data_IF_622449120371
#
_entry.id   IF_622449120371
#
_cell.length_a   1.000
_cell.length_b   1.000
_cell.length_c   1.000
_cell.angle_alpha   90.00
_cell.angle_beta   90.00
_cell.angle_gamma   90.00
#
_symmetry.space_group_name_H-M   'P 1'
#
loop_
_entity.id
_entity.type
_entity.pdbx_description
1 polymer ?
#
# COMPACT_ATOMS: atom_id res chain seq x y z
N UNK A 1 31.57 -33.36 10.86
CA UNK A 1 30.98 -34.30 12.26
C UNK A 1 29.88 -33.96 12.36
N UNK A 2 29.65 -35.26 13.15
CA UNK A 2 28.46 -35.70 14.16
C UNK A 2 28.18 -36.50 14.97
N UNK A 3 27.54 -36.05 16.08
CA UNK A 3 27.54 -37.26 16.92
C UNK A 3 25.96 -37.10 17.60
N UNK A 4 25.50 -38.42 18.05
CA UNK A 4 24.23 -38.41 18.46
C UNK A 4 24.13 -39.64 19.57
N UNK A 5 23.21 -39.39 20.50
CA UNK A 5 22.62 -39.94 21.08
C UNK A 5 21.09 -40.08 20.88
N UNK A 6 20.52 -41.24 22.08
CA UNK A 6 18.87 -41.75 21.56
C UNK A 6 17.95 -40.42 21.85
N UNK A 7 18.69 -39.26 22.20
CA UNK A 7 17.37 -38.14 22.32
C UNK A 7 18.25 -36.97 22.05
N UNK A 8 19.38 -36.84 21.31
CA UNK A 8 20.08 -35.93 21.14
C UNK A 8 21.44 -35.66 19.66
N UNK A 9 21.42 -34.69 19.26
CA UNK A 9 22.08 -34.82 17.91
C UNK A 9 23.00 -33.49 17.62
N UNK A 10 24.18 -33.52 17.10
CA UNK A 10 25.23 -32.04 17.13
C UNK A 10 25.89 -32.89 15.84
N UNK A 11 25.36 -31.86 15.10
CA UNK A 11 25.93 -31.70 13.61
C UNK A 11 27.13 -30.66 13.60
N UNK A 12 28.18 -30.97 13.53
CA UNK A 12 29.33 -29.60 13.37
C UNK A 12 29.57 -29.64 12.17
N UNK A 13 29.93 -27.84 11.77
CA UNK A 13 30.65 -28.02 10.36
C UNK A 13 30.10 -28.65 9.33
N UNK A 14 28.33 -28.49 9.89
CA UNK A 14 27.81 -28.67 8.41
C UNK A 14 28.15 -27.98 7.04
N UNK A 15 28.28 -29.03 5.95
CA UNK A 15 28.12 -28.32 4.72
C UNK A 15 26.77 -29.27 3.95
N UNK A 16 25.76 -28.02 3.68
CA UNK A 16 24.95 -29.16 2.40
C UNK A 16 24.31 -28.55 1.49
N UNK A 17 23.78 -28.87 0.71
CA UNK A 17 23.39 -28.06 -0.58
C UNK A 17 21.95 -28.52 -0.68
N UNK A 18 20.34 -27.93 -1.06
CA UNK A 18 19.18 -27.90 -1.23
C UNK A 18 19.03 -26.83 -2.37
N UNK A 19 18.62 -27.37 -3.36
CA UNK A 19 18.51 -26.83 -4.33
C UNK A 19 19.76 -26.54 -4.80
N UNK A 20 19.51 -25.09 -5.06
CA UNK A 20 20.53 -24.09 -5.27
C UNK A 20 21.16 -23.27 -3.90
N UNK A 21 20.91 -23.84 -2.91
CA UNK A 21 21.37 -22.97 -1.40
C UNK A 21 22.23 -23.94 -0.80
N UNK A 22 23.53 -23.26 -0.33
CA UNK A 22 24.36 -23.91 0.29
C UNK A 22 24.33 -23.64 1.67
N UNK A 23 23.95 -24.39 2.55
CA UNK A 23 23.93 -24.16 4.08
C UNK A 23 25.20 -24.74 4.71
N UNK A 24 25.53 -23.98 5.53
CA UNK A 24 26.99 -23.80 6.49
C UNK A 24 26.80 -23.89 7.46
N UNK A 25 27.09 -25.08 8.68
CA UNK A 25 27.43 -24.26 10.27
C UNK A 25 26.95 -25.00 10.63
N UNK A 26 26.28 -24.96 12.34
CA UNK A 26 25.95 -25.93 13.64
C UNK A 26 24.78 -26.13 14.14
N UNK A 27 24.15 -27.62 13.97
CA UNK A 27 23.15 -27.60 14.43
C UNK A 27 23.21 -28.70 15.86
N UNK A 28 22.62 -28.23 16.31
CA UNK A 28 22.39 -29.31 18.18
C UNK A 28 21.06 -29.26 18.61
N UNK A 29 20.43 -30.06 18.19
CA UNK A 29 19.78 -30.80 19.42
C UNK A 29 19.63 -31.67 20.67
N UNK A 30 19.34 -30.47 21.20
CA UNK A 30 19.66 -30.81 23.07
C UNK A 30 18.26 -32.04 23.60
N UNK A 31 17.21 -32.10 22.96
CA UNK A 31 16.23 -33.04 23.59
C UNK A 31 15.22 -33.28 21.71
N UNK A 32 14.63 -34.02 21.50
CA UNK A 32 13.81 -34.46 20.47
C UNK A 32 12.47 -34.37 21.13
N UNK A 33 12.14 -34.56 22.44
CA UNK A 33 11.10 -34.64 23.06
C UNK A 33 10.55 -33.74 24.34
N UNK A 34 10.30 -32.89 24.71
CA UNK A 34 10.13 -31.66 23.84
C UNK A 34 11.26 -31.60 22.75
N UNK A 35 11.04 -30.98 21.37
CA UNK A 35 12.12 -30.32 20.43
C UNK A 35 13.01 -29.20 21.10
N UNK A 36 14.17 -29.10 21.59
CA UNK A 36 15.13 -28.15 21.75
C UNK A 36 16.12 -28.13 20.99
N UNK A 37 16.12 -26.80 19.94
CA UNK A 37 17.12 -26.64 18.56
C UNK A 37 18.10 -25.52 19.19
N UNK A 38 18.98 -25.25 18.82
CA UNK A 38 20.27 -24.46 18.52
C UNK A 38 20.97 -24.60 17.56
N UNK A 39 21.28 -23.39 16.72
CA UNK A 39 21.88 -23.73 15.30
C UNK A 39 22.68 -22.34 15.29
N UNK A 40 23.87 -22.41 14.48
CA UNK A 40 24.29 -21.07 13.66
C UNK A 40 24.57 -21.59 12.60
N UNK A 41 23.90 -20.77 12.01
CA UNK A 41 23.78 -21.06 10.34
C UNK A 41 24.01 -19.94 8.95
N UNK A 42 25.16 -20.11 8.16
CA UNK A 42 25.17 -19.02 7.11
C UNK A 42 24.47 -20.42 5.82
N UNK A 43 24.17 -19.29 5.15
CA UNK A 43 23.17 -19.62 3.90
C UNK A 43 23.75 -18.91 2.77
N UNK A 44 24.19 -19.07 1.85
CA UNK A 44 24.33 -18.71 0.51
C UNK A 44 23.63 -17.71 -0.16
N UNK A 45 22.09 -18.34 -0.85
CA UNK A 45 21.40 -17.81 -1.45
C UNK A 45 19.74 -18.43 -0.76
N UNK A 46 18.88 -17.50 -0.64
CA UNK A 46 17.33 -17.99 -0.32
C UNK A 46 16.86 -17.56 -1.05
N UNK A 47 15.14 -18.24 -1.70
CA UNK A 47 14.81 -17.66 -2.90
C UNK A 47 13.19 -18.23 -1.68
N UNK A 48 12.98 -17.37 -0.43
CA UNK A 48 11.60 -17.90 -0.34
C UNK A 48 10.34 -18.10 -0.88
N UNK A 49 10.05 -17.07 -1.92
CA UNK A 49 8.94 -17.80 -2.53
C UNK A 49 8.97 -18.59 -3.73
N UNK A 50 9.71 -19.18 -3.63
CA UNK A 50 9.64 -20.46 -3.82
C UNK A 50 8.94 -21.53 -2.73
N UNK A 51 8.73 -21.06 -2.01
CA UNK A 51 8.34 -22.18 -0.37
C UNK A 51 6.94 -21.09 -0.40
N UNK A 52 6.61 -20.33 -0.52
CA UNK A 52 5.42 -19.73 -0.22
C UNK A 52 4.14 -20.42 -1.04
N UNK A 53 2.92 -20.60 -0.87
CA UNK A 53 1.84 -21.12 -1.29
C UNK A 53 1.77 -20.51 -2.31
N UNK A 54 1.60 -21.25 -3.44
CA UNK A 54 1.90 -20.36 -4.91
C UNK A 54 0.23 -19.50 -4.62
N UNK A 55 0.35 -18.18 -4.46
CA UNK A 55 -1.29 -17.14 -4.97
C UNK A 55 -2.28 -17.82 -6.17
N UNK A 56 -3.10 -18.64 -6.21
CA UNK A 56 -3.64 -18.99 -7.21
C UNK A 56 -4.47 -17.47 -7.85
N UNK A 57 -3.41 -17.57 -8.69
CA UNK A 57 -3.80 -16.31 -9.52
C UNK A 57 -5.25 -16.67 -10.41
N UNK A 58 -6.39 -16.11 -10.17
CA UNK A 58 -7.67 -16.05 -9.66
C UNK A 58 -7.45 -16.35 -11.71
N UNK A 59 -8.00 -17.77 -12.13
CA UNK A 59 -7.84 -17.94 -13.07
C UNK A 59 -9.34 -18.03 -13.56
N UNK A 60 -9.16 -16.17 -14.82
CA UNK A 60 -9.85 -15.50 -15.56
C UNK A 60 -11.43 -16.54 -15.04
N UNK A 61 -12.59 -15.39 -14.46
CA UNK A 61 -13.65 -16.60 -14.32
C UNK A 61 -14.53 -15.92 -14.92
N UNK A 62 -14.37 -17.13 -16.28
CA UNK A 62 -15.53 -16.90 -17.10
C UNK A 62 -16.22 -17.14 -16.94
N UNK A 63 -17.42 -16.20 -17.36
CA UNK A 63 -18.94 -16.21 -16.76
C UNK A 63 -19.74 -17.11 -16.37
N UNK A 64 -20.60 -16.59 -15.01
CA UNK A 64 -21.67 -17.88 -14.89
C UNK A 64 -22.60 -18.41 -15.50
N UNK A 65 -22.06 -19.46 -15.54
CA UNK A 65 -23.54 -20.68 -15.71
C UNK A 65 -23.51 -21.74 -14.50
N UNK A 66 -24.52 -21.64 -13.86
CA UNK A 66 -25.24 -23.50 -13.20
C UNK A 66 -24.39 -23.26 -12.04
N UNK A 67 -24.24 -23.12 -10.76
CA UNK A 67 -24.58 -23.47 -9.62
C UNK A 67 -24.29 -24.93 -9.14
N UNK A 68 -23.09 -25.90 -9.15
CA UNK A 68 -22.85 -26.71 -8.98
C UNK A 68 -22.58 -27.19 -7.52
N UNK A 69 -23.04 -27.41 -6.38
CA UNK A 69 -22.88 -27.51 -4.71
C UNK A 69 -21.14 -27.36 -4.69
N UNK A 70 -21.34 -26.85 -3.22
CA UNK A 70 -19.81 -26.63 -2.50
C UNK A 70 -19.41 -28.33 -1.92
N UNK A 71 -18.53 -28.64 -2.61
CA UNK A 71 -17.73 -29.82 -2.19
C UNK A 71 -17.15 -29.30 -1.03
N UNK A 72 -16.47 -30.14 0.14
CA UNK A 72 -15.87 -29.84 1.56
C UNK A 72 -14.50 -29.56 0.74
N UNK A 73 -14.01 -29.72 -0.39
CA UNK A 73 -12.40 -29.65 -0.61
C UNK A 73 -12.54 -27.99 -0.79
N UNK A 74 -13.54 -27.58 -1.29
CA UNK A 74 -13.02 -25.79 -1.38
C UNK A 74 -12.97 -25.02 0.09
N UNK A 75 -13.51 -25.57 1.16
CA UNK A 75 -13.28 -25.58 2.40
C UNK A 75 -11.73 -25.50 2.92
N UNK A 76 -11.47 -26.60 2.48
CA UNK A 76 -10.15 -27.07 3.28
C UNK A 76 -8.99 -26.03 2.43
N UNK A 77 -9.11 -25.50 1.34
CA UNK A 77 -8.37 -24.55 0.65
C UNK A 77 -8.12 -23.00 1.89
N UNK A 78 -9.01 -22.81 2.42
CA UNK A 78 -9.37 -22.03 3.44
C UNK A 78 -8.99 -21.72 4.33
N UNK A 79 -8.58 -23.05 5.01
CA UNK A 79 -7.81 -23.38 6.02
C UNK A 79 -6.16 -23.56 6.44
N UNK A 80 -5.71 -22.84 5.39
CA UNK A 80 -4.40 -23.64 5.44
C UNK A 80 -3.39 -21.91 6.13
N UNK A 81 -3.90 -21.22 6.39
CA UNK A 81 -3.34 -19.67 6.71
C UNK A 81 -3.23 -19.43 8.42
N UNK A 82 -4.34 -20.42 9.43
CA UNK A 82 -4.33 -20.43 10.87
C UNK A 82 -2.50 -21.04 11.06
N UNK A 83 -1.68 -20.25 12.18
CA UNK A 83 -0.82 -20.69 12.52
C UNK A 83 -1.44 -21.21 13.69
N UNK A 84 -1.04 -22.25 14.08
CA UNK A 84 -1.53 -23.33 15.65
C UNK A 84 -0.24 -22.52 16.58
N UNK A 85 -1.17 -21.71 17.09
CA UNK A 85 -0.54 -21.20 18.50
C UNK A 85 -0.11 -22.41 19.89
N UNK A 86 -0.59 -24.09 19.49
CA UNK A 86 -0.29 -24.55 20.49
C UNK A 86 1.23 -25.56 19.81
N UNK A 87 1.69 -25.08 18.70
CA UNK A 87 2.71 -25.38 17.43
C UNK A 87 3.71 -24.32 17.92
N UNK A 88 3.19 -23.28 18.56
CA UNK A 88 4.39 -21.73 18.27
C UNK A 88 4.87 -22.53 20.24
N UNK A 89 4.05 -22.60 20.60
CA UNK A 89 3.90 -22.40 22.02
C UNK A 89 4.89 -24.07 22.90
N UNK A 90 4.91 -24.58 21.87
CA UNK A 90 6.54 -26.03 21.59
C UNK A 90 7.24 -25.75 21.32
N UNK A 91 7.31 -25.01 20.61
CA UNK A 91 9.04 -23.89 20.02
C UNK A 91 9.77 -23.78 21.00
N UNK A 92 11.22 -24.84 21.24
CA UNK A 92 12.17 -24.13 21.52
C UNK A 92 13.49 -24.19 20.67
N UNK A 93 13.62 -22.97 20.57
CA UNK A 93 14.54 -22.75 19.07
C UNK A 93 15.64 -21.43 19.28
N UNK A 94 16.72 -21.62 19.60
CA UNK A 94 17.56 -20.62 19.80
C UNK A 94 18.69 -20.65 18.45
N UNK A 95 18.95 -19.63 17.69
CA UNK A 95 20.07 -19.56 16.88
C UNK A 95 20.12 -18.25 15.82
N UNK A 96 21.37 -18.16 15.21
CA UNK A 96 21.86 -17.15 14.51
C UNK A 96 21.78 -17.69 12.91
N UNK A 97 21.41 -16.80 12.14
CA UNK A 97 21.14 -17.03 11.01
C UNK A 97 21.99 -15.91 9.66
N UNK A 98 22.85 -16.29 9.20
CA UNK A 98 23.63 -15.47 8.09
C UNK A 98 23.21 -15.78 6.63
N UNK A 99 22.55 -14.57 5.86
CA UNK A 99 21.96 -15.20 4.63
C UNK A 99 22.57 -14.18 3.40
N UNK A 100 23.50 -14.83 2.98
CA UNK A 100 24.03 -14.19 1.30
C UNK A 100 23.22 -13.24 0.73
N UNK A 101 22.49 -14.12 0.07
CA UNK A 101 21.08 -13.53 -0.75
C UNK A 101 20.09 -13.65 -0.38
N UNK A 102 19.05 -12.66 -0.01
CA UNK A 102 17.63 -13.24 0.42
C UNK A 102 16.35 -12.71 -0.63
N UNK A 103 15.76 -13.47 -1.48
CA UNK A 103 14.63 -13.39 -1.96
C UNK A 103 13.51 -13.28 -1.55
N UNK A 104 12.42 -12.56 -1.01
CA UNK A 104 11.31 -12.91 -0.04
C UNK A 104 10.38 -11.78 -0.79
N UNK A 105 8.87 -11.77 -1.52
CA UNK A 105 7.75 -11.39 -2.03
C UNK A 105 8.83 -10.69 -3.55
N UNK A 106 9.73 -11.33 -3.75
CA UNK A 106 10.37 -10.82 -5.28
C UNK A 106 10.97 -9.60 -4.52
N UNK A 107 11.41 -9.12 -3.35
CA UNK A 107 12.02 -7.67 -3.05
C UNK A 107 13.70 -8.92 -2.87
N UNK A 108 14.64 -8.16 -2.89
CA UNK A 108 16.02 -8.41 -2.90
C UNK A 108 16.68 -7.64 -1.98
N UNK A 109 17.08 -8.72 -1.12
CA UNK A 109 17.91 -8.50 0.16
C UNK A 109 19.52 -9.23 0.19
N UNK A 110 20.40 -8.80 0.79
CA UNK A 110 21.62 -8.90 0.75
C UNK A 110 22.29 -8.94 1.83
N UNK A 111 23.23 -9.48 2.49
CA UNK A 111 23.97 -9.42 4.22
C UNK A 111 23.15 -9.44 4.93
N UNK A 112 22.16 -10.22 5.21
CA UNK A 112 21.20 -10.67 6.22
C UNK A 112 21.71 -11.50 7.30
N UNK A 113 21.28 -10.50 8.59
CA UNK A 113 21.85 -11.26 9.76
C UNK A 113 20.82 -11.05 10.59
N UNK A 114 20.29 -12.51 11.01
CA UNK A 114 18.58 -12.52 11.83
C UNK A 114 19.54 -13.68 12.83
N UNK A 115 19.13 -13.25 14.52
CA UNK A 115 19.12 -13.89 15.24
C UNK A 115 17.82 -14.28 16.00
N UNK A 116 17.19 -15.89 16.28
CA UNK A 116 15.91 -16.09 16.51
C UNK A 116 16.26 -16.67 18.08
N UNK A 117 15.05 -16.49 19.37
CA UNK A 117 14.69 -17.08 20.37
C UNK A 117 13.50 -17.32 20.33
N UNK A 118 12.96 -18.70 20.15
CA UNK A 118 11.53 -19.17 20.83
C UNK A 118 11.95 -20.10 21.73
N UNK A 119 10.93 -19.64 22.93
CA UNK A 119 10.74 -20.15 23.66
C UNK A 119 9.01 -20.43 24.90
N UNK A 120 8.90 -21.14 25.14
CA UNK A 120 7.35 -20.91 25.59
C UNK A 120 6.11 -19.81 25.39
N UNK A 121 6.02 -19.92 23.43
CA UNK A 121 5.69 -19.19 22.96
C UNK A 121 6.06 -17.96 22.45
N UNK A 122 6.91 -17.36 23.14
CA UNK A 122 7.48 -16.14 22.76
C UNK A 122 8.48 -16.52 21.89
N UNK A 123 8.37 -15.73 20.78
CA UNK A 123 9.41 -15.70 19.50
C UNK A 123 9.81 -14.56 18.96
N UNK A 124 11.61 -14.28 19.19
CA UNK A 124 11.74 -13.16 18.94
C UNK A 124 12.89 -13.36 18.12
N UNK A 125 12.25 -12.47 16.80
CA UNK A 125 13.50 -12.32 15.82
C UNK A 125 14.16 -10.95 16.35
N UNK A 126 15.35 -10.82 16.88
CA UNK A 126 16.34 -9.29 17.59
C UNK A 126 18.27 -9.93 17.55
N UNK A 127 18.55 -9.04 16.60
CA UNK A 127 18.09 -7.81 15.82
C UNK A 127 17.92 -9.02 14.77
N UNK A 128 17.00 -8.28 13.33
CA UNK A 128 17.03 -8.52 12.25
C UNK A 128 18.13 -7.67 11.60
N UNK A 129 18.69 -7.45 10.01
CA UNK A 129 19.58 -6.18 9.77
C UNK A 129 19.55 -7.10 8.34
N UNK A 130 19.68 -6.16 7.11
CA UNK A 130 19.88 -6.69 6.03
C UNK A 130 20.58 -5.35 4.73
N UNK A 131 20.67 -5.12 4.11
CA UNK A 131 21.07 -4.47 2.80
C UNK A 131 20.46 -4.78 1.53
N UNK A 132 19.45 -3.32 1.26
CA UNK A 132 18.50 -3.87 0.25
C UNK A 132 18.56 -2.30 -0.75
N UNK A 133 18.81 -2.20 -2.20
CA UNK A 133 18.34 -0.97 -2.80
C UNK A 133 19.29 -0.32 -2.70
N UNK A 134 20.42 -0.64 -2.41
CA UNK A 134 21.68 1.01 -2.00
C UNK A 134 21.43 1.37 -0.42
N UNK A 135 20.30 0.72 0.17
CA UNK A 135 20.24 1.13 1.65
C UNK A 135 20.48 0.39 3.02
N UNK A 136 19.64 0.12 3.62
CA UNK A 136 19.67 -0.79 4.99
C UNK A 136 18.62 -0.88 5.60
N UNK A 137 18.37 -2.10 5.57
CA UNK A 137 16.73 -2.41 6.87
C UNK A 137 17.56 -3.13 8.50
N UNK A 138 16.62 -2.63 8.99
CA UNK A 138 17.32 -2.99 10.73
C UNK A 138 15.10 -3.18 11.31
N UNK A 139 15.48 -4.49 11.63
CA UNK A 139 14.54 -4.51 12.72
C UNK A 139 14.38 -5.70 13.81
N UNK A 140 12.94 -5.43 14.60
CA UNK A 140 13.03 -6.90 15.83
C UNK A 140 11.49 -6.91 15.84
N UNK A 141 11.11 -7.90 15.48
CA UNK A 141 10.03 -8.77 15.77
C UNK A 141 9.53 -9.49 17.05
N UNK A 142 8.58 -9.57 17.44
CA UNK A 142 8.13 -10.09 18.38
C UNK A 142 6.58 -10.76 18.50
N UNK A 143 7.10 -12.13 18.31
CA UNK A 143 5.19 -12.83 18.20
C UNK A 143 5.02 -13.95 19.57
N UNK A 144 4.15 -13.20 20.41
CA UNK A 144 3.93 -13.50 21.63
C UNK A 144 2.54 -14.48 21.68
N UNK A 145 2.75 -15.93 21.55
CA UNK A 145 1.68 -16.55 20.95
C UNK A 145 1.61 -17.32 22.99
N UNK A 146 1.66 -16.94 23.93
CA UNK A 146 1.24 -17.48 25.31
C UNK A 146 -0.28 -17.35 25.50
N UNK A 147 -0.94 -16.59 24.89
CA UNK A 147 -2.55 -16.71 24.89
C UNK A 147 -2.97 -17.26 23.48
N UNK A 148 -4.65 -17.76 23.87
CA UNK A 148 -5.21 -17.88 23.18
C UNK A 148 -5.18 -17.29 21.67
N UNK A 149 -4.94 -15.62 21.74
CA UNK A 149 -5.15 -15.20 20.36
C UNK A 149 -3.45 -14.77 20.42
N UNK A 150 -2.77 -14.70 19.28
CA UNK A 150 -1.23 -14.11 19.68
C UNK A 150 -0.86 -12.86 19.06
N UNK A 151 -0.27 -11.91 19.85
CA UNK A 151 0.24 -10.84 19.79
C UNK A 151 1.49 -10.53 19.12
N UNK A 152 1.38 -9.81 17.52
CA UNK A 152 2.48 -9.69 17.30
C UNK A 152 2.80 -8.01 16.67
N UNK A 153 4.78 -7.63 17.78
CA UNK A 153 4.97 -6.53 17.36
C UNK A 153 5.88 -6.63 16.84
N UNK A 154 6.06 -5.32 16.13
CA UNK A 154 7.30 -4.97 14.96
C UNK A 154 7.50 -3.42 15.63
N UNK A 155 9.15 -3.47 15.45
CA UNK A 155 9.97 -2.46 14.44
C UNK A 155 10.67 -2.50 13.45
N UNK A 156 10.79 -1.05 13.05
CA UNK A 156 11.15 -1.75 11.74
C UNK A 156 12.05 -0.38 10.79
N UNK A 157 12.95 -0.42 10.32
CA UNK A 157 13.73 0.80 9.64
C UNK A 157 14.27 0.58 8.67
N UNK A 158 14.02 1.08 7.60
CA UNK A 158 14.42 1.78 6.27
C UNK A 158 15.47 2.71 6.15
N UNK A 159 16.64 2.79 6.20
CA UNK A 159 17.62 3.83 5.95
C UNK A 159 17.78 3.64 4.21
N UNK A 160 17.93 4.85 3.61
CA UNK A 160 18.27 5.26 2.40
C UNK A 160 18.13 4.39 1.43
N UNK A 161 16.91 3.86 1.17
CA UNK A 161 16.64 2.77 0.22
C UNK A 161 16.14 3.54 -0.62
N UNK A 162 16.65 3.41 -1.75
CA UNK A 162 16.43 3.74 -2.74
C UNK A 162 14.91 2.76 -3.95
N UNK A 163 14.05 3.94 -4.04
CA UNK A 163 12.24 2.93 -3.94
C UNK A 163 12.19 2.24 -5.34
N UNK A 164 12.51 2.82 -6.80
CA UNK A 164 12.79 3.10 -7.60
C UNK A 164 12.76 1.21 -7.76
N UNK A 165 13.54 0.78 -8.17
CA UNK A 165 13.96 -0.86 -7.97
C UNK A 165 13.12 -1.70 -6.84
N UNK A 166 12.88 -1.21 -5.62
CA UNK A 166 12.24 -1.77 -4.96
C UNK A 166 10.56 -2.13 -5.02
N UNK A 167 10.09 -0.90 -5.43
CA UNK A 167 9.01 -0.94 -5.95
C UNK A 167 8.35 -1.66 -7.57
N UNK A 168 9.91 -1.19 -8.25
CA UNK A 168 9.26 -2.47 -9.71
C UNK A 168 9.63 -3.91 -9.26
N UNK A 169 10.51 -3.96 -8.35
CA UNK A 169 11.00 -5.92 -8.34
C UNK A 169 9.30 -6.17 -7.09
N UNK A 170 8.66 -5.72 -6.37
CA UNK A 170 7.50 -5.65 -5.73
C UNK A 170 6.49 -5.77 -6.17
N UNK A 171 6.16 -4.68 -6.98
CA UNK A 171 4.52 -4.07 -7.16
C UNK A 171 4.73 -4.06 -8.87
N UNK A 172 5.72 -4.36 -9.31
CA UNK A 172 5.81 -4.70 -11.12
C UNK A 172 5.84 -3.06 -11.15
N UNK A 173 5.63 -1.75 -11.07
CA UNK A 173 5.64 -0.66 -11.32
C UNK A 173 5.85 0.40 -10.15
N UNK A 174 6.63 2.13 -10.72
CA UNK A 174 7.16 2.15 -9.36
C UNK A 174 6.61 4.16 -9.89
N UNK A 175 5.16 4.48 -8.76
CA UNK A 175 4.85 5.70 -9.34
C UNK A 175 5.54 6.81 -7.76
N UNK A 176 6.35 6.09 -7.42
CA UNK A 176 7.04 7.59 -6.47
C UNK A 176 8.21 6.77 -6.10
N UNK A 177 9.27 7.73 -7.16
CA UNK A 177 10.70 7.55 -6.58
C UNK A 177 11.47 8.42 -5.55
N UNK A 178 13.03 7.78 -5.36
CA UNK A 178 13.54 8.65 -4.59
C UNK A 178 14.42 8.04 -3.46
N UNK A 179 15.09 8.40 -2.76
CA UNK A 179 15.88 8.03 -1.71
C UNK A 179 14.99 7.94 -0.67
N UNK A 180 14.44 6.90 0.35
CA UNK A 180 13.38 6.92 1.64
C UNK A 180 14.09 6.24 2.74
N UNK A 181 13.30 6.93 3.97
CA UNK A 181 13.99 6.74 5.25
C UNK A 181 12.68 6.63 5.67
N UNK A 182 12.23 5.15 6.66
CA UNK A 182 11.13 4.89 7.03
C UNK A 182 11.12 4.22 8.31
N UNK A 183 10.68 4.63 9.23
CA UNK A 183 10.43 4.20 10.87
C UNK A 183 8.91 3.42 10.74
N UNK A 184 9.01 2.41 11.64
CA UNK A 184 7.90 1.86 11.87
C UNK A 184 7.85 1.08 13.16
N UNK A 185 6.28 1.64 13.72
CA UNK A 185 6.47 0.67 15.38
C UNK A 185 5.10 0.50 15.03
N UNK A 186 4.44 -1.39 14.96
CA UNK A 186 3.86 -1.76 14.60
C UNK A 186 3.20 -3.11 15.94
N UNK A 187 1.79 -2.91 15.94
CA UNK A 187 1.47 -4.05 17.05
C UNK A 187 0.06 -4.84 16.29
N UNK A 188 -0.05 -5.64 16.30
CA UNK A 188 -1.24 -6.57 15.78
C UNK A 188 -1.97 -7.82 16.94
N UNK A 189 -2.96 -8.00 16.52
CA UNK A 189 -3.54 -9.26 17.41
C UNK A 189 -4.06 -10.55 16.17
N UNK A 190 -3.83 -11.47 15.93
CA UNK A 190 -4.70 -12.74 15.76
C UNK A 190 -3.66 -13.70 14.89
N UNK A 191 -4.49 -15.02 14.70
CA UNK A 191 -3.75 -16.05 14.33
C UNK A 191 -3.60 -16.54 13.04
N UNK A 192 -4.34 -15.40 12.10
CA UNK A 192 -4.62 -15.58 10.88
C UNK A 192 -3.84 -13.92 10.06
N UNK A 193 -3.43 -13.67 8.78
CA UNK A 193 -3.44 -12.32 8.17
C UNK A 193 -4.02 -11.82 8.18
N UNK A 194 -5.83 -11.92 8.05
CA UNK A 194 -7.13 -10.93 7.75
C UNK A 194 -6.65 -10.68 9.46
N UNK A 195 -7.10 -11.15 10.44
CA UNK A 195 -6.71 -10.73 11.63
C UNK A 195 -5.72 -9.92 11.72
N UNK A 196 -4.41 -10.00 11.19
CA UNK A 196 -3.68 -9.11 11.40
C UNK A 196 -3.55 -7.64 11.08
N UNK A 197 -4.32 -8.02 9.99
CA UNK A 197 -4.29 -7.00 9.24
C UNK A 197 -5.11 -6.05 9.72
N UNK A 198 -6.47 -6.24 9.87
CA UNK A 198 -7.43 -5.67 10.28
C UNK A 198 -7.51 -5.14 12.04
N UNK A 199 -6.12 -5.53 12.77
CA UNK A 199 -5.69 -5.44 14.19
C UNK A 199 -4.89 -4.50 14.02
N UNK A 200 -4.34 -4.60 12.54
CA UNK A 200 -2.83 -3.57 12.66
C UNK A 200 -3.13 -2.29 13.20
N UNK A 201 -2.17 -1.70 14.39
CA UNK A 201 -1.90 -0.20 15.45
C UNK A 201 -0.35 -0.06 15.11
N UNK A 202 -0.65 1.52 15.36
CA UNK A 202 0.99 1.59 15.95
C UNK A 202 0.77 3.55 15.02
N UNK A 203 2.26 3.26 14.64
CA UNK A 203 3.23 4.80 14.37
C UNK A 203 4.14 4.91 13.74
N UNK A 204 4.42 5.30 12.80
CA UNK A 204 5.59 5.46 11.60
C UNK A 204 5.85 6.91 11.23
N UNK A 205 6.68 6.96 10.45
CA UNK A 205 7.22 8.19 9.85
C UNK A 205 7.85 7.96 8.25
N UNK A 206 7.78 8.83 7.73
CA UNK A 206 8.39 8.57 6.38
C UNK A 206 9.16 9.84 5.56
N UNK A 207 10.33 9.90 5.88
CA UNK A 207 11.23 10.91 4.58
C UNK A 207 11.53 10.57 3.11
N UNK A 208 11.26 10.87 2.13
CA UNK A 208 11.75 11.02 0.83
C UNK A 208 12.51 12.29 0.85
N UNK A 209 13.48 12.07 -0.44
CA UNK A 209 14.84 12.73 -0.75
C UNK A 209 14.67 12.97 -2.25
N UNK A 210 14.74 14.08 -2.60
CA UNK A 210 15.20 14.22 -4.40
C UNK A 210 14.45 13.12 -5.13
N UNK A 211 13.01 13.50 -5.10
CA UNK A 211 12.32 12.22 -5.76
C UNK A 211 10.94 12.47 -6.24
N UNK A 212 10.56 11.49 -7.26
CA UNK A 212 9.76 11.52 -8.70
C UNK A 212 8.23 11.34 -8.29
N UNK A 213 7.53 12.05 -8.42
CA UNK A 213 6.00 11.38 -8.44
C UNK A 213 5.74 11.51 -9.78
N UNK A 214 5.86 9.87 -10.48
CA UNK A 214 5.26 9.59 -11.27
C UNK A 214 3.59 9.56 -11.97
N UNK A 215 3.10 10.48 -13.43
CA UNK A 215 2.32 9.92 -13.96
C UNK A 215 1.24 11.16 -13.55
N UNK A 216 2.27 11.90 -12.77
CA UNK A 216 1.11 13.49 -12.88
C UNK A 216 2.23 14.71 -12.76
N UNK A 217 1.79 15.82 -13.48
CA UNK A 217 3.17 16.51 -13.59
C UNK A 217 1.94 18.13 -13.21
N UNK A 218 2.01 18.29 -11.69
CA UNK A 218 1.36 19.09 -10.64
C UNK A 218 1.96 20.74 -11.39
N UNK A 219 3.70 21.07 -11.73
CA UNK A 219 4.16 22.37 -12.25
C UNK A 219 3.42 22.45 -13.88
N UNK A 220 3.32 21.57 -14.82
CA UNK A 220 2.83 21.71 -15.38
C UNK A 220 1.31 22.17 -15.64
N UNK A 221 1.01 21.48 -14.91
CA UNK A 221 -0.99 21.87 -14.47
C UNK A 221 -1.04 22.68 -13.99
N UNK A 222 -0.20 23.37 -12.42
CA UNK A 222 -0.44 24.87 -12.23
C UNK A 222 0.07 25.84 -13.50
N UNK A 223 1.05 25.49 -14.19
CA UNK A 223 1.35 26.66 -15.42
C UNK A 223 0.27 26.98 -16.47
N UNK A 224 -0.33 25.91 -16.53
CA UNK A 224 -1.65 25.62 -17.23
C UNK A 224 -2.77 26.06 -16.91
N UNK A 225 -2.98 26.42 -15.41
CA UNK A 225 -3.90 27.00 -14.83
C UNK A 225 -3.65 28.55 -14.95
N UNK A 226 -2.47 28.91 -14.77
CA UNK A 226 -1.92 30.22 -14.65
C UNK A 226 -2.40 30.95 -16.33
N UNK A 227 -1.72 30.19 -17.49
CA UNK A 227 -2.07 30.56 -18.34
C UNK A 227 -3.77 31.20 -18.64
N UNK A 228 -4.35 29.80 -18.44
CA UNK A 228 -6.11 29.92 -18.96
C UNK A 228 -6.45 30.96 -17.65
N UNK A 229 -6.17 31.66 -16.83
CA UNK A 229 -6.17 32.36 -15.74
C UNK A 229 -5.96 34.11 -16.31
N UNK A 230 -4.74 34.39 -16.58
CA UNK A 230 -4.53 35.56 -17.62
C UNK A 230 -5.23 36.00 -18.61
N UNK A 231 -5.41 34.41 -19.27
CA UNK A 231 -6.01 34.94 -21.34
C UNK A 231 -7.21 34.76 -20.71
N UNK A 232 -8.02 34.33 -19.47
CA UNK A 232 -9.38 34.04 -19.32
C UNK A 232 -10.15 33.55 -20.52
N UNK A 233 -9.02 32.45 -20.84
CA UNK A 233 -9.95 31.38 -22.20
C UNK A 233 -9.28 30.18 -20.87
N UNK A 234 -10.56 29.29 -20.77
CA UNK A 234 -10.52 27.64 -20.43
C UNK A 234 -10.84 26.69 -21.40
N UNK A 235 -9.87 25.66 -21.27
CA UNK A 235 -9.96 24.34 -22.23
C UNK A 235 -9.63 23.07 -21.41
N UNK A 236 -9.01 22.15 -21.68
CA UNK A 236 -8.96 21.00 -21.17
C UNK A 236 -7.70 21.21 -20.56
N UNK A 237 -7.16 20.46 -18.80
CA UNK A 237 -6.18 20.56 -18.29
C UNK A 237 -5.22 18.96 -18.57
N UNK A 238 -3.79 19.24 -19.36
CA UNK A 238 -3.19 18.05 -18.74
C UNK A 238 -2.20 17.82 -17.98
N UNK A 239 -2.61 16.93 -17.34
CA UNK A 239 -2.14 16.37 -15.87
C UNK A 239 -1.37 15.44 -15.89
N UNK A 240 -0.90 14.99 -17.20
CA UNK A 240 -0.17 13.78 -17.27
C UNK A 240 1.34 13.78 -17.30
N UNK A 241 2.24 13.29 -16.85
CA UNK A 241 3.95 13.66 -16.66
C UNK A 241 4.41 13.35 -15.46
N UNK A 242 5.70 13.79 -14.83
CA UNK A 242 6.43 13.61 -13.98
C UNK A 242 6.19 14.88 -12.90
N UNK A 243 6.31 14.85 -11.72
CA UNK A 243 6.63 15.44 -10.41
C UNK A 243 7.91 15.26 -10.46
N UNK A 244 8.71 16.29 -10.15
CA UNK A 244 10.10 16.10 -8.78
C UNK A 244 9.59 16.94 -8.03
N UNK A 245 10.46 16.72 -7.12
CA UNK A 245 10.31 17.05 -5.80
C UNK A 245 11.67 16.95 -5.11
N UNK A 246 11.53 17.70 -3.66
CA UNK A 246 13.63 17.92 -3.03
C UNK A 246 13.07 17.19 -2.00
N UNK A 247 11.91 17.03 -1.31
CA UNK A 247 11.65 16.32 -0.10
C UNK A 247 9.88 15.83 -0.12
N UNK A 248 9.97 14.91 0.61
CA UNK A 248 8.04 14.52 1.24
C UNK A 248 8.20 13.74 2.42
N UNK A 249 7.60 14.48 3.29
CA UNK A 249 7.63 13.99 5.02
C UNK A 249 6.59 13.59 5.48
N UNK A 250 6.16 12.60 6.13
CA UNK A 250 4.98 12.32 6.64
C UNK A 250 4.95 11.90 7.94
N UNK A 251 4.38 11.27 8.94
CA UNK A 251 3.89 10.72 9.94
C UNK A 251 2.16 10.02 9.98
N UNK A 252 2.58 8.77 10.49
CA UNK A 252 1.86 8.16 10.41
C UNK A 252 0.99 7.33 11.38
N UNK A 253 -0.31 7.65 11.86
CA UNK A 253 -1.08 6.78 12.83
C UNK A 253 -1.92 5.47 12.51
N UNK A 254 -1.55 4.70 13.05
CA UNK A 254 -2.41 3.16 12.71
C UNK A 254 -3.17 3.11 13.71
N UNK A 255 -4.55 2.72 13.48
CA UNK A 255 -5.52 2.06 14.33
C UNK A 255 -6.57 1.17 13.95
N UNK A 256 -6.52 -0.52 13.89
CA UNK A 256 -7.23 -1.34 13.78
C UNK A 256 -7.44 -1.05 12.33
N UNK A 257 -6.10 -1.50 11.72
CA UNK A 257 -5.86 -1.19 9.97
C UNK A 257 -6.09 -0.45 9.56
N UNK A 258 -6.61 1.08 9.61
CA UNK A 258 -6.57 2.69 9.31
C UNK A 258 -5.59 3.25 9.16
N UNK A 259 -5.11 4.06 8.43
CA UNK A 259 -3.58 4.12 8.02
C UNK A 259 -4.34 5.79 7.87
N UNK A 260 -3.93 6.74 9.18
CA UNK A 260 -4.60 8.03 8.61
C UNK A 260 -2.86 8.79 8.60
N UNK A 261 -2.91 10.01 8.08
CA UNK A 261 -1.56 11.26 8.31
C UNK A 261 -2.14 12.66 8.41
N UNK A 262 -2.10 13.49 9.31
CA UNK A 262 -2.16 14.85 9.09
C UNK A 262 -1.12 16.03 8.59
N UNK A 263 0.15 15.61 8.03
CA UNK A 263 1.20 16.09 8.37
C UNK A 263 1.79 16.13 7.34
N UNK A 264 1.37 15.25 6.26
CA UNK A 264 2.05 15.45 4.78
C UNK A 264 2.60 16.29 4.07
N UNK A 265 3.87 16.74 4.07
CA UNK A 265 4.31 17.56 3.41
C UNK A 265 5.05 17.50 2.46
N UNK A 266 4.68 17.63 1.00
CA UNK A 266 5.95 17.53 -0.17
C UNK A 266 6.53 18.65 -0.69
N UNK A 267 7.60 19.28 -0.70
CA UNK A 267 8.07 19.92 -0.83
C UNK A 267 9.34 20.59 -2.62
N UNK A 268 8.13 20.75 -3.40
CA UNK A 268 8.94 21.09 -5.27
C UNK A 268 9.24 22.40 -5.07
N UNK A 269 9.84 22.62 -6.54
CA UNK A 269 10.47 24.10 -6.85
C UNK A 269 8.93 24.85 -7.33
N UNK A 270 8.41 25.81 -6.66
CA UNK A 270 7.46 27.20 -6.90
C UNK A 270 6.26 26.31 -6.42
N UNK A 271 6.24 24.95 -5.68
CA UNK A 271 4.77 24.92 -4.69
C UNK A 271 5.47 23.96 -3.81
N UNK A 272 4.13 23.70 -2.60
CA UNK A 272 4.25 23.04 -1.64
C UNK A 272 2.84 22.29 -1.72
N UNK A 273 2.61 20.60 -1.44
CA UNK A 273 1.56 20.18 -1.39
C UNK A 273 1.52 19.71 0.65
N UNK A 274 0.34 19.81 0.93
CA UNK A 274 0.14 19.69 2.69
C UNK A 274 -0.76 18.36 2.58
N UNK A 275 -0.68 17.52 3.25
CA UNK A 275 -2.12 16.54 2.90
C UNK A 275 -2.42 16.15 4.32
N UNK A 276 -3.26 15.61 4.62
CA UNK A 276 -4.53 14.91 5.15
C UNK A 276 -5.61 14.53 5.48
N UNK A 277 -5.73 13.03 6.43
CA UNK A 277 -7.10 12.76 6.29
C UNK A 277 -5.90 10.92 6.57
N UNK A 278 -7.05 9.89 5.81
CA UNK A 278 -7.21 8.69 5.65
C UNK A 278 -6.54 7.70 4.21
N UNK A 279 -5.09 7.74 4.56
CA UNK A 279 -4.05 7.41 3.35
C UNK A 279 -4.65 6.08 2.98
N UNK A 280 -5.05 4.94 3.76
CA UNK A 280 -5.77 3.84 3.14
C UNK A 280 -6.34 2.86 4.76
N UNK A 281 -7.22 2.58 4.54
CA UNK A 281 -7.90 1.45 5.27
C UNK A 281 -7.63 -0.28 4.46
N UNK A 282 -6.68 -0.62 5.55
CA UNK A 282 -6.48 -2.34 4.50
C UNK A 282 -7.41 -2.66 4.86
N UNK A 283 -8.87 -2.61 5.40
CA UNK A 283 -9.96 -3.45 5.43
C UNK A 283 -10.89 -3.61 4.19
N UNK A 284 -11.33 -2.49 3.34
CA UNK A 284 -11.67 -2.54 2.26
C UNK A 284 -10.83 -1.78 1.14
N UNK A 285 -9.74 -1.03 1.44
CA UNK A 285 -8.40 -0.53 0.00
C UNK A 285 -9.43 0.93 0.00
N UNK A 286 -9.99 1.34 0.89
CA UNK A 286 -10.25 2.89 0.75
C UNK A 286 -9.56 4.13 1.03
N UNK A 287 -9.92 5.31 0.38
CA UNK A 287 -9.04 6.41 0.86
C UNK A 287 -9.52 7.61 0.94
N UNK A 288 -9.63 8.66 1.81
CA UNK A 288 -10.52 9.66 2.27
C UNK A 288 -9.53 10.90 2.65
N UNK A 289 -8.18 10.96 1.23
CA UNK A 289 -7.28 11.48 1.57
C UNK A 289 -7.24 13.55 1.13
N UNK A 290 -7.15 14.50 1.63
CA UNK A 290 -7.32 15.99 1.24
C UNK A 290 -5.53 16.20 1.02
N UNK A 291 -5.62 16.69 -0.32
CA UNK A 291 -4.20 17.63 -0.39
C UNK A 291 -4.59 18.80 -0.98
N UNK A 292 -3.47 20.10 -0.14
CA UNK A 292 -3.25 21.24 -0.81
C UNK A 292 -2.63 21.56 -1.16
N UNK A 293 -2.37 22.02 -2.14
CA UNK A 293 -1.19 22.49 -3.16
C UNK A 293 -1.40 23.91 -2.94
N UNK A 294 -0.18 24.31 -2.43
CA UNK A 294 0.42 25.84 -2.32
C UNK A 294 1.25 26.01 -3.24
N UNK A 295 0.88 27.39 -3.71
CA UNK A 295 1.76 27.72 -5.26
C UNK A 295 2.40 29.08 -4.54
N UNK A 296 3.95 29.18 -4.62
CA UNK A 296 4.71 30.15 -4.16
C UNK A 296 4.16 31.46 -4.68
N UNK A 297 4.14 32.62 -4.05
CA UNK A 297 4.34 33.55 -4.61
C UNK A 297 5.38 33.97 -5.54
N UNK A 298 4.79 34.29 -7.06
CA UNK A 298 5.46 34.95 -8.10
C UNK A 298 5.00 35.66 -8.66
N UNK A 299 5.60 36.52 -9.27
CA UNK A 299 5.43 37.93 -10.41
C UNK A 299 5.60 37.54 -11.66
N UNK A 300 5.34 37.92 -12.82
CA UNK A 300 5.21 38.13 -14.07
C UNK A 300 5.00 39.53 -14.37
N UNK A 301 6.53 40.44 -15.65
CA UNK A 301 5.88 41.65 -16.00
C UNK A 301 5.96 41.00 -17.55
N UNK A 302 4.69 41.65 -18.16
CA UNK A 302 4.77 41.76 -19.33
C UNK A 302 4.30 43.30 -20.16
N UNK A 303 5.38 43.94 -20.37
CA UNK A 303 4.96 45.55 -20.99
C UNK A 303 5.52 46.39 -19.42
N UNK A 304 4.58 47.16 -19.08
CA UNK A 304 4.11 47.67 -17.79
C UNK A 304 3.24 47.06 -16.86
N UNK A 305 2.68 46.14 -17.18
CA UNK A 305 1.49 45.53 -16.34
C UNK A 305 2.37 44.47 -15.32
N UNK A 306 2.58 43.99 -14.22
CA UNK A 306 2.73 42.95 -13.51
C UNK A 306 1.40 42.37 -12.81
N UNK A 307 1.41 40.78 -13.07
CA UNK A 307 0.52 39.90 -13.10
C UNK A 307 1.41 39.13 -11.76
N UNK A 308 0.31 39.07 -10.52
CA UNK A 308 0.91 38.16 -9.80
C UNK A 308 0.22 36.15 -9.64
N UNK A 309 1.24 35.26 -10.18
CA UNK A 309 1.08 34.18 -10.57
C UNK A 309 0.82 33.54 -9.78
N UNK A 310 0.84 33.59 -8.14
CA UNK A 310 1.17 32.74 -7.48
C UNK A 310 0.18 33.08 -6.33
N UNK A 311 0.28 32.40 -5.20
CA UNK A 311 0.20 32.63 -4.18
C UNK A 311 -1.26 32.52 -3.47
N UNK A 312 -1.46 31.36 -4.20
CA UNK A 312 -3.03 30.57 -4.27
C UNK A 312 -2.76 29.12 -3.93
N UNK A 313 -4.32 28.75 -3.40
CA UNK A 313 -4.10 27.18 -3.26
C UNK A 313 -5.18 26.33 -3.92
N UNK A 314 -4.88 24.76 -4.18
CA UNK A 314 -5.39 24.39 -4.31
C UNK A 314 -5.98 22.93 -4.00
N UNK A 315 -7.06 22.98 -3.15
CA UNK A 315 -7.32 21.33 -2.78
C UNK A 315 -7.93 20.11 -3.81
N UNK A 316 -7.47 19.60 -3.30
CA UNK A 316 -7.65 18.29 -4.45
C UNK A 316 -8.28 17.23 -3.20
N UNK A 317 -9.39 16.71 -3.34
CA UNK A 317 -9.87 15.62 -2.67
C UNK A 317 -9.89 14.07 -3.43
N UNK A 318 -9.60 13.07 -2.21
CA UNK A 318 -9.23 11.65 -2.82
C UNK A 318 -9.80 10.74 -2.21
N UNK A 319 -10.80 10.45 -3.29
CA UNK A 319 -11.63 9.66 -2.34
C UNK A 319 -12.29 8.07 -3.38
N UNK A 320 -12.96 7.00 -2.36
CA UNK A 320 -13.29 5.56 -3.35
C UNK A 320 -12.06 4.73 -2.83
N UNK A 321 -11.98 3.88 -3.55
CA UNK A 321 -10.53 2.24 -3.60
C UNK A 321 -9.56 3.51 -4.11
N UNK A 322 -8.17 2.77 -3.78
CA UNK A 322 -7.08 3.34 -4.10
C UNK A 322 -6.77 3.32 -5.18
N UNK A 323 -7.33 1.65 -5.77
CA UNK A 323 -6.94 1.26 -7.24
C UNK A 323 -7.34 2.41 -8.08
N UNK A 324 -8.18 2.78 -8.24
CA UNK A 324 -9.24 3.82 -9.13
C UNK A 324 -8.85 5.25 -9.13
N UNK A 325 -7.78 5.25 -8.08
CA UNK A 325 -7.41 6.75 -7.95
C UNK A 325 -8.01 8.16 -8.35
N UNK A 326 -9.06 8.01 -8.04
CA UNK A 326 -9.68 9.06 -7.96
C UNK A 326 -9.59 10.61 -7.05
N UNK A 327 -9.03 11.40 -7.65
CA UNK A 327 -8.45 12.84 -6.96
C UNK A 327 -9.45 13.43 -7.78
N UNK A 328 -9.83 14.55 -7.42
CA UNK A 328 -10.44 15.24 -8.07
C UNK A 328 -10.27 16.62 -7.34
N UNK A 329 -10.02 18.12 -8.31
CA UNK A 329 -9.37 19.08 -7.70
C UNK A 329 -11.18 19.74 -7.03
N UNK A 330 -11.15 20.29 -5.74
CA UNK A 330 -12.12 21.28 -5.52
C UNK A 330 -12.52 22.41 -6.49
N UNK A 331 -13.72 22.39 -7.36
CA UNK A 331 -13.43 23.32 -8.46
C UNK A 331 -14.15 24.42 -7.60
N UNK A 332 -14.42 24.53 -6.39
CA UNK A 332 -14.51 25.85 -5.68
C UNK A 332 -13.52 26.55 -4.91
N UNK A 333 -12.41 25.58 -5.13
CA UNK A 333 -10.82 26.32 -4.17
C UNK A 333 -10.34 26.65 -5.46
N UNK A 334 -10.34 26.16 -6.64
CA UNK A 334 -10.38 26.38 -7.91
C UNK A 334 -10.22 28.03 -8.45
N UNK A 335 -12.02 28.31 -7.71
CA UNK A 335 -13.05 29.50 -8.43
C UNK A 335 -11.95 30.95 -7.69
N UNK A 336 -12.19 30.36 -6.27
CA UNK A 336 -11.79 31.06 -4.99
C UNK A 336 -10.09 31.73 -5.47
N UNK A 337 -9.67 30.69 -5.92
CA UNK A 337 -8.10 30.95 -6.21
C UNK A 337 -7.59 31.67 -7.30
N UNK A 338 -8.51 31.49 -8.30
CA UNK A 338 -8.68 32.44 -9.73
C UNK A 338 -9.31 33.75 -9.77
N UNK A 339 -10.76 34.08 -8.67
CA UNK A 339 -11.42 35.07 -8.51
C UNK A 339 -11.74 35.47 -7.06
N UNK A 340 -10.76 36.47 -6.47
CA UNK A 340 -10.31 36.58 -5.10
C UNK A 340 -11.78 37.26 -4.92
N UNK A 341 -12.65 37.93 -5.52
CA UNK A 341 -13.80 38.67 -5.52
C UNK A 341 -15.23 37.92 -5.70
N UNK A 342 -15.36 36.92 -6.52
CA UNK A 342 -16.21 36.31 -7.26
C UNK A 342 -17.25 35.01 -6.59
N UNK A 343 -18.31 35.07 -6.80
CA UNK A 343 -19.41 34.32 -6.04
C UNK A 343 -19.50 32.72 -7.03
N UNK A 344 -19.49 31.65 -6.81
CA UNK A 344 -18.72 30.54 -7.39
C UNK A 344 -20.44 30.14 -8.46
N UNK A 345 -21.63 30.83 -8.07
CA UNK A 345 -22.79 30.36 -8.89
C UNK A 345 -22.35 31.25 -10.62
N UNK A 346 -21.98 32.78 -10.46
CA UNK A 346 -21.67 33.70 -11.40
C UNK A 346 -20.95 33.65 -12.21
N UNK A 347 -19.87 32.59 -11.59
CA UNK A 347 -18.94 32.26 -13.21
C UNK A 347 -19.26 30.78 -13.54
N UNK A 348 -19.86 30.47 -12.88
CA UNK A 348 -20.08 28.95 -13.77
C UNK A 348 -20.87 29.07 -14.88
N UNK A 349 -22.16 29.86 -14.84
CA UNK A 349 -22.63 30.49 -15.76
C UNK A 349 -22.17 31.39 -16.65
N UNK A 350 -21.63 31.84 -16.53
CA UNK A 350 -20.47 32.72 -17.09
C UNK A 350 -19.36 31.97 -18.19
N UNK A 351 -18.93 30.79 -17.36
CA UNK A 351 -17.30 30.02 -18.25
C UNK A 351 -17.66 28.46 -18.93
N UNK A 352 -19.25 28.76 -19.21
CA UNK A 352 -19.86 27.91 -20.04
C UNK A 352 -19.07 25.66 -19.58
N UNK A 353 -18.56 25.95 -19.18
CA UNK A 353 -17.58 24.67 -18.43
C UNK A 353 -18.29 23.51 -17.80
N UNK A 354 -18.51 22.76 -19.24
CA UNK A 354 -18.66 21.41 -18.60
C UNK A 354 -17.77 20.13 -17.85
N UNK A 355 -17.89 19.92 -16.82
CA UNK A 355 -16.69 18.54 -16.84
C UNK A 355 -17.41 17.54 -16.53
N UNK A 356 -17.04 16.32 -17.05
CA UNK A 356 -17.37 15.14 -16.66
C UNK A 356 -17.27 14.85 -15.51
N UNK A 357 -18.43 14.74 -15.05
CA UNK A 357 -18.90 13.56 -13.91
C UNK A 357 -19.53 14.95 -12.44
N UNK A 358 -19.93 16.08 -12.66
CA UNK A 358 -20.42 16.86 -12.70
C UNK A 358 -22.08 16.57 -13.26
N UNK A 359 -22.73 16.07 -12.83
CA UNK A 359 -24.41 16.13 -13.72
C UNK A 359 -25.22 16.65 -11.98
N UNK A 360 -25.75 17.81 -12.77
CA UNK A 360 -26.90 18.57 -11.78
C UNK A 360 -27.57 17.42 -10.82
N UNK A 361 -27.76 17.82 -9.66
CA UNK A 361 -28.70 17.02 -8.98
C UNK A 361 -30.24 16.94 -9.91
N UNK A 362 -30.74 16.03 -9.98
CA UNK A 362 -32.07 16.22 -11.12
C UNK A 362 -33.21 15.95 -9.88
N UNK A 363 -33.87 17.57 -9.35
CA UNK A 363 -34.71 17.46 -8.33
C UNK A 363 -35.83 16.18 -8.94
N UNK A 364 -36.16 15.66 -7.22
CA UNK A 364 -37.32 14.90 -7.57
C UNK A 364 -38.73 15.69 -8.02
N UNK A 365 -39.09 14.83 -8.78
CA UNK A 365 -40.64 15.29 -9.06
C UNK A 365 -41.84 14.80 -7.80
N UNK A 366 -42.07 16.14 -8.02
CA UNK A 366 -43.39 16.54 -6.78
C UNK A 366 -44.38 15.47 -6.67
N UNK A 367 -44.68 14.64 -6.27
CA UNK A 367 -45.55 13.69 -5.96
C UNK A 367 -47.33 14.75 -6.11
N UNK A 368 -47.77 14.10 -6.87
CA UNK A 368 -49.74 14.65 -7.22
C UNK A 368 -50.13 13.34 -6.95
N UNK A 369 -51.40 13.10 -5.57
CA UNK A 369 -52.03 11.40 -5.19
C UNK A 369 -53.52 11.95 -6.59
N UNK A 370 -53.85 10.40 -6.34
CA UNK A 370 -53.94 9.53 -7.23
C UNK A 370 -55.31 9.32 -7.89
N UNK A 371 -56.05 9.39 -8.70
CA UNK A 371 -57.26 8.86 -9.30
C UNK A 371 -57.43 7.24 -9.93
N UNK A 372 -58.51 6.54 -9.30
CA UNK A 372 -58.92 5.49 -9.59
C UNK A 372 -59.44 5.41 -10.99
N UNK A 373 -59.04 4.36 -12.07
CA UNK A 373 -59.61 2.98 -11.81
C UNK A 373 -58.96 1.81 -12.97
N UNK A 374 -58.46 0.89 -12.76
CA UNK A 374 -57.94 -0.28 -13.29
C UNK A 374 -58.51 -0.64 -14.52
N UNK A 375 -57.83 -2.40 -14.88
CA UNK A 375 -56.99 -3.01 -15.18
C UNK A 375 -56.88 -3.19 -16.72
N UNK A 376 -56.05 -3.68 -17.91
CA UNK A 376 -55.99 -4.82 -18.25
C UNK A 376 -53.93 -5.14 -18.89
N UNK A 377 -53.55 -5.58 -18.02
CA UNK A 377 -52.45 -6.45 -18.98
C UNK A 377 -51.76 -6.46 -20.22
N UNK A 378 -51.04 -6.24 -20.48
CA UNK A 378 -49.61 -7.51 -20.73
C UNK A 378 -48.02 -6.87 -20.51
N UNK A 379 -47.37 -7.33 -20.69
CA UNK A 379 -45.80 -7.22 -19.91
C UNK A 379 -45.07 -7.73 -20.99
N UNK A 380 -43.38 -7.62 -21.08
CA UNK A 380 -42.78 -6.45 -21.87
C UNK A 380 -41.40 -7.39 -22.76
N UNK A 381 -41.09 -6.24 -23.66
CA UNK A 381 -40.16 -6.57 -23.98
C UNK A 381 -38.83 -5.26 -23.55
N UNK A 382 -37.90 -5.12 -22.93
CA UNK A 382 -36.71 -4.42 -22.71
C UNK A 382 -35.74 -5.29 -23.60
N UNK A 383 -34.91 -4.77 -24.40
CA UNK A 383 -33.93 -4.17 -24.76
C UNK A 383 -32.60 -3.71 -23.86
N UNK A 384 -31.50 -4.82 -23.46
CA UNK A 384 -30.53 -4.37 -23.25
C UNK A 384 -29.64 -3.98 -23.94
N UNK A 385 -29.09 -3.09 -23.98
CA UNK A 385 -27.55 -2.14 -24.35
C UNK A 385 -26.91 -2.96 -23.15
N UNK A 386 -25.78 -3.25 -23.31
CA UNK A 386 -24.54 -3.83 -23.12
C UNK A 386 -23.80 -2.58 -23.50
N UNK A 387 -22.70 -2.08 -22.22
CA UNK A 387 -21.66 -0.75 -22.48
C UNK A 387 -20.30 -2.31 -22.59
N UNK A 388 -19.57 -1.91 -23.19
CA UNK A 388 -17.75 -3.00 -23.19
C UNK A 388 -17.33 -2.78 -21.93
N UNK A 389 -16.65 -3.74 -21.18
CA UNK A 389 -15.96 -3.50 -20.14
C UNK A 389 -14.79 -3.68 -20.33
N UNK A 390 -14.09 -2.73 -20.06
CA UNK A 390 -12.39 -2.52 -20.63
C UNK A 390 -11.90 -3.48 -19.59
N UNK A 391 -10.70 -4.19 -20.31
CA UNK A 391 -9.61 -5.30 -19.42
C UNK A 391 -9.11 -5.06 -18.75
N UNK A 392 -8.55 -3.56 -18.60
CA UNK A 392 -7.23 -2.86 -18.07
C UNK A 392 -7.48 -2.79 -16.15
N UNK A 393 -9.01 -3.00 -15.92
CA UNK A 393 -9.23 -2.70 -14.71
C UNK A 393 -9.06 -4.32 -13.47
N UNK A 394 -9.06 -5.53 -14.25
CA UNK A 394 -8.81 -6.65 -13.55
C UNK A 394 -7.50 -6.56 -13.23
N UNK A 395 -6.44 -6.39 -13.81
CA UNK A 395 -4.79 -6.19 -13.62
C UNK A 395 -4.09 -5.64 -12.11
N UNK A 396 -4.78 -4.59 -12.15
CA UNK A 396 -4.95 -3.84 -11.07
C UNK A 396 -5.05 -4.42 -9.57
N UNK A 397 -6.40 -4.97 -9.35
CA UNK A 397 -7.17 -5.59 -8.38
C UNK A 397 -6.26 -6.40 -7.38
N UNK A 398 -5.33 -7.51 -8.18
CA UNK A 398 -4.17 -8.21 -7.54
C UNK A 398 -3.21 -7.37 -6.72
N UNK A 399 -2.53 -6.68 -7.28
CA UNK A 399 -1.60 -5.59 -6.77
C UNK A 399 -1.59 -5.12 -5.28
N UNK A 400 -3.24 -5.20 -4.51
CA UNK A 400 -3.13 -4.69 -2.84
C UNK A 400 -3.41 -5.57 -1.90
N UNK A 401 -4.36 -6.68 -2.30
CA UNK A 401 -3.98 -7.75 -1.58
C UNK A 401 -2.51 -8.40 -1.48
N UNK A 402 -2.01 -8.25 -2.14
CA UNK A 402 -0.61 -9.18 -2.54
C UNK A 402 0.08 -7.88 -1.97
N UNK A 403 0.49 -6.73 -1.59
CA UNK A 403 0.94 -5.41 -0.87
C UNK A 403 1.35 -6.54 0.10
N UNK A 404 0.17 -6.03 1.11
CA UNK A 404 -0.17 -6.68 2.83
C UNK A 404 0.62 -8.14 2.78
N UNK A 405 0.22 -9.19 2.13
CA UNK A 405 0.82 -10.66 2.18
C UNK A 405 2.32 -11.11 1.79
N UNK A 406 2.66 -9.61 0.99
CA UNK A 406 4.22 -9.69 0.53
C UNK A 406 5.23 -8.48 1.40
N UNK A 407 4.44 -7.88 2.30
CA UNK A 407 5.33 -7.02 3.40
C UNK A 407 5.31 -7.38 4.52
N UNK A 408 3.98 -8.51 5.27
CA UNK A 408 3.92 -9.80 6.39
C UNK A 408 3.69 -10.40 5.77
#
# INVERSE_FOLDING_TARGET
DFAGEKNKLSLKKMNAELDETKLQGDINIKSFTPLVVEFGMGIDKLNIDRYLPKQEKSKKRKSPKQSKPITPETVAVATVTNVSTKALQTLNIKGDLVIGELVFSNAKLSDIALSINAADGLIELNPVSAKLYRGTYSGNIVLNAKDKIPNLTMQSKLAAVQTEPLLNDVMGTADLLGEANINLSLSSVGADINKLKSSLSGNGDIIFKDGILKGVDIANTLRQIEMMYESKRFGDIETTGDTQFKSLTATLNIKNGIVDNNDLLLSAAGFKVNGKGMLINLNDETWKYNMNVVVDNSTATKGEEKYNIGGYDILIKCRGKVINKLCMPDIGSIIEAIFKETTKEKLLDKLGIKIPGLTPKEEAPKEEAPKEEAPKEEAPKEEKQTTPKDPLNELKDTIIEDLFEKLF
#
